data_IF_376165073130
#
_entry.id   IF_376165073130
#
_cell.length_a   1.000
_cell.length_b   1.000
_cell.length_c   1.000
_cell.angle_alpha   90.00
_cell.angle_beta   90.00
_cell.angle_gamma   90.00
#
_symmetry.space_group_name_H-M   'P 1'
#
loop_
_entity.id
_entity.type
_entity.pdbx_description
1 polymer ?
#
# COMPACT_ATOMS: atom_id res chain seq x y z
N UNK A 1 -3.92 18.82 3.29
CA UNK A 1 -3.99 17.36 3.64
C UNK A 1 -4.61 16.88 2.68
N UNK A 2 -4.20 15.84 1.84
CA UNK A 2 -4.85 15.25 1.06
C UNK A 2 -5.78 14.30 2.01
N UNK A 3 -7.32 13.25 1.57
CA UNK A 3 -7.52 12.69 2.17
C UNK A 3 -7.70 11.19 1.92
N UNK A 4 -7.29 11.23 0.34
CA UNK A 4 -7.29 9.68 -0.42
C UNK A 4 -5.39 9.65 -0.51
N UNK A 5 -5.05 8.28 -0.64
CA UNK A 5 -3.85 7.95 -0.67
C UNK A 5 -3.97 6.82 -2.32
N UNK A 6 -3.09 7.15 -2.98
CA UNK A 6 -2.95 6.18 -4.44
C UNK A 6 -2.47 5.47 -4.04
N UNK A 7 -2.06 3.66 -4.52
CA UNK A 7 -1.47 2.99 -4.68
C UNK A 7 -1.83 2.25 -5.92
N UNK A 8 -0.45 1.77 -6.81
CA UNK A 8 0.04 1.23 -7.94
C UNK A 8 0.52 0.13 -7.44
N UNK A 9 0.25 -1.04 -8.73
CA UNK A 9 0.68 -2.15 -8.88
C UNK A 9 0.79 -2.91 -10.10
N UNK A 10 1.75 -2.93 -10.47
CA UNK A 10 2.13 -4.14 -12.12
C UNK A 10 2.72 -5.15 -11.67
N UNK A 11 1.74 -6.54 -12.44
CA UNK A 11 1.98 -7.42 -12.84
C UNK A 11 2.81 -8.10 -14.27
N UNK A 12 3.90 -8.78 -13.72
CA UNK A 12 4.20 -9.25 -15.32
C UNK A 12 4.25 -11.08 -15.50
N UNK A 13 3.56 -11.33 -16.11
CA UNK A 13 3.87 -13.12 -16.01
C UNK A 13 4.72 -13.44 -17.41
N UNK A 14 5.53 -14.15 -17.05
CA UNK A 14 6.62 -14.19 -18.12
C UNK A 14 6.40 -16.27 -18.18
N UNK A 15 4.89 -16.09 -19.22
CA UNK A 15 4.58 -17.80 -19.80
C UNK A 15 5.01 -18.75 -19.89
N UNK A 16 6.76 -18.73 -20.52
CA UNK A 16 7.46 -19.86 -20.24
C UNK A 16 7.80 -20.44 -19.34
N UNK A 17 7.93 -19.88 -18.03
CA UNK A 17 8.46 -20.29 -16.98
C UNK A 17 7.36 -20.26 -15.74
N UNK A 18 6.39 -20.00 -15.87
CA UNK A 18 5.01 -20.00 -15.12
C UNK A 18 5.80 -18.73 -13.87
N UNK A 19 6.15 -17.83 -14.30
CA UNK A 19 6.64 -17.25 -13.28
C UNK A 19 5.97 -15.83 -13.39
N UNK A 20 5.48 -15.16 -12.31
CA UNK A 20 4.94 -13.75 -12.59
C UNK A 20 5.95 -12.79 -11.36
N UNK A 21 5.96 -12.23 -11.26
CA UNK A 21 7.11 -10.62 -11.11
C UNK A 21 5.53 -9.86 -10.45
N UNK A 22 5.75 -9.16 -9.31
CA UNK A 22 4.57 -8.23 -9.22
C UNK A 22 5.54 -6.60 -7.70
N UNK A 23 5.42 -5.79 -8.71
CA UNK A 23 5.97 -4.52 -8.03
C UNK A 23 4.73 -3.97 -8.18
N UNK A 24 5.07 -2.90 -6.23
CA UNK A 24 4.01 -2.29 -5.91
C UNK A 24 4.51 -1.14 -5.12
N UNK A 25 3.58 -0.15 -5.27
CA UNK A 25 4.01 0.89 -4.84
C UNK A 25 2.70 1.39 -3.54
N UNK A 26 2.40 1.42 -2.30
CA UNK A 26 1.44 1.91 -1.51
C UNK A 26 1.33 3.34 -1.15
N UNK A 27 0.95 4.14 -0.99
CA UNK A 27 1.08 5.82 -1.23
C UNK A 27 1.91 5.93 -1.86
N UNK A 28 1.45 5.87 -3.30
CA UNK A 28 2.68 6.36 -4.27
C UNK A 28 2.94 7.60 -4.23
N UNK A 29 2.36 9.06 -3.74
CA UNK A 29 2.23 10.43 -3.57
C UNK A 29 3.19 10.89 -2.23
N UNK A 30 3.13 9.93 -1.22
CA UNK A 30 3.89 10.09 0.28
C UNK A 30 2.81 11.35 0.65
N UNK A 31 1.29 10.94 0.74
CA UNK A 31 0.77 11.56 1.07
C UNK A 31 0.86 11.50 2.75
N UNK A 32 0.84 12.22 3.82
CA UNK A 32 0.82 12.36 5.28
C UNK A 32 -0.73 11.80 5.46
N UNK A 33 -0.75 11.07 6.98
CA UNK A 33 -1.27 10.08 7.16
C UNK A 33 -2.62 11.67 8.22
N UNK A 34 -3.77 11.80 7.57
CA UNK A 34 -4.16 12.85 8.27
C UNK A 34 -4.50 12.18 10.21
N UNK A 35 -4.17 13.67 10.65
CA UNK A 35 -4.72 12.90 12.39
C UNK A 35 -6.23 12.81 12.43
N UNK A 36 -7.07 11.88 12.30
CA UNK A 36 -8.14 11.92 12.91
C UNK A 36 -8.35 11.39 13.71
N UNK A 37 -8.89 12.21 14.88
CA UNK A 37 -9.03 12.06 16.55
C UNK A 37 -10.12 11.14 16.34
N UNK A 38 -10.10 9.82 17.51
CA UNK A 38 -11.64 9.61 17.60
C UNK A 38 -12.12 10.52 18.93
N UNK A 39 -13.37 10.90 18.20
CA UNK A 39 -14.20 12.27 18.76
C UNK A 39 -14.57 12.03 20.05
N UNK A 40 -14.22 10.76 20.89
CA UNK A 40 -14.43 10.59 22.40
C UNK A 40 -13.18 9.85 22.78
N UNK A 41 -11.72 9.52 22.21
CA UNK A 41 -10.63 9.84 23.07
C UNK A 41 -9.47 10.42 23.00
N UNK A 42 -9.33 11.13 22.03
CA UNK A 42 -8.32 11.93 21.52
C UNK A 42 -6.83 10.72 21.46
N UNK A 43 -7.27 9.60 21.10
CA UNK A 43 -6.25 8.63 20.93
C UNK A 43 -6.22 8.34 19.31
N UNK A 44 -5.04 8.36 18.74
CA UNK A 44 -4.80 7.54 17.45
C UNK A 44 -5.55 6.21 17.32
N UNK A 45 -6.32 6.38 16.46
CA UNK A 45 -6.91 4.87 16.11
C UNK A 45 -6.25 4.01 14.91
N UNK A 46 -5.69 3.06 15.06
CA UNK A 46 -4.72 2.80 13.96
C UNK A 46 -5.81 1.77 12.84
N UNK A 47 -6.95 1.38 13.33
CA UNK A 47 -8.02 1.00 12.47
C UNK A 47 -8.14 1.37 11.42
N UNK A 48 -8.19 3.02 11.22
CA UNK A 48 -8.68 3.79 10.13
C UNK A 48 -7.89 4.50 9.17
N UNK A 49 -6.03 4.27 9.63
CA UNK A 49 -5.48 4.17 8.31
C UNK A 49 -3.84 3.43 8.97
N UNK A 50 -3.27 3.75 7.78
CA UNK A 50 -2.01 2.82 7.93
C UNK A 50 -0.79 4.06 8.32
N UNK A 51 -0.45 3.84 9.56
CA UNK A 51 0.50 4.82 9.88
C UNK A 51 2.32 5.28 9.13
N UNK A 52 2.28 3.84 8.23
CA UNK A 52 3.63 3.26 7.68
C UNK A 52 3.85 4.05 6.39
N UNK A 53 3.22 4.86 6.35
CA UNK A 53 3.45 6.04 5.09
C UNK A 53 3.67 4.96 3.19
N UNK A 54 4.56 5.50 2.78
CA UNK A 54 5.34 4.74 1.49
C UNK A 54 5.80 3.77 1.55
N UNK A 55 4.96 2.87 0.94
CA UNK A 55 5.63 1.32 1.11
C UNK A 55 6.01 0.90 -0.05
N UNK A 56 7.04 0.05 -0.71
CA UNK A 56 7.73 -0.43 -1.98
C UNK A 56 7.66 -2.41 -1.75
N UNK A 57 6.76 -2.62 -2.69
CA UNK A 57 6.59 -3.93 -2.27
C UNK A 57 7.41 -4.72 -4.02
N UNK A 58 7.56 -5.71 -3.25
CA UNK A 58 8.77 -6.57 -4.67
C UNK A 58 7.94 -8.13 -4.51
N UNK A 59 7.25 -8.19 -5.60
CA UNK A 59 6.74 -10.24 -5.37
C UNK A 59 7.21 -11.36 -6.42
N UNK A 60 7.53 -12.35 -6.21
CA UNK A 60 7.92 -13.50 -7.18
C UNK A 60 6.44 -14.46 -6.78
N UNK A 61 6.30 -14.82 -7.73
CA UNK A 61 4.94 -16.52 -7.73
C UNK A 61 5.43 -17.07 -8.77
N UNK A 62 5.50 -18.59 -8.03
CA UNK A 62 5.85 -19.55 -9.04
C UNK A 62 4.44 -19.86 -9.11
N UNK A 63 4.02 -20.68 -10.36
CA UNK A 63 2.58 -21.46 -10.74
C UNK A 63 3.12 -22.69 -11.24
N UNK A 64 2.64 -23.64 -10.41
CA UNK A 64 3.07 -25.32 -10.62
C UNK A 64 2.21 -25.79 -11.08
#
# INVERSE_FOLDING_TARGET
>A
MNLFSVDLQYSYEMSSEDLTFTLGVKNAFYEDVPFVYDTTNWSYDPKHHDPRGRIFALGIKLSM
#
